data_IF_645535734807
#
_entry.id   IF_645535734807
#
_cell.length_a   1.000
_cell.length_b   1.000
_cell.length_c   1.000
_cell.angle_alpha   90.00
_cell.angle_beta   90.00
_cell.angle_gamma   90.00
#
_symmetry.space_group_name_H-M   'P 1'
#
loop_
_entity.id
_entity.type
_entity.pdbx_description
1 polymer ?
#
# COMPACT_ATOMS: atom_id res chain seq x y z
N UNK A 1 -4.16 -22.94 -2.13
CA UNK A 1 -4.08 -21.14 -2.86
C UNK A 1 -5.67 -21.54 -2.37
N UNK A 2 -5.89 -19.93 -1.68
CA UNK A 2 -7.30 -19.39 -1.43
C UNK A 2 -7.91 -18.71 -2.80
N UNK A 3 -9.44 -18.91 -2.65
CA UNK A 3 -10.20 -18.33 -4.12
C UNK A 3 -10.14 -17.10 -3.58
N UNK A 4 -9.97 -15.99 -2.02
CA UNK A 4 -9.72 -14.87 -2.37
C UNK A 4 -9.00 -14.12 -0.59
N UNK A 5 -7.66 -13.59 -1.69
CA UNK A 5 -7.02 -12.92 -0.44
C UNK A 5 -7.23 -11.63 -0.84
N UNK A 6 -6.86 -10.83 0.33
CA UNK A 6 -7.17 -9.51 0.80
C UNK A 6 -5.17 -9.02 1.52
N UNK A 7 -5.00 -8.14 0.70
CA UNK A 7 -3.54 -7.68 1.00
C UNK A 7 -3.64 -5.87 1.15
N UNK A 8 -2.73 -5.15 2.05
CA UNK A 8 -3.24 -3.77 2.05
C UNK A 8 -1.73 -3.35 2.35
N UNK A 9 -1.98 -1.77 2.02
CA UNK A 9 -1.03 -0.85 2.24
C UNK A 9 -1.40 0.56 2.04
N UNK A 10 -0.56 1.39 2.42
CA UNK A 10 -0.65 2.36 1.79
C UNK A 10 -0.08 3.13 1.07
N UNK A 11 0.85 2.74 0.58
CA UNK A 11 1.20 2.91 -1.34
C UNK A 11 1.92 4.20 -1.37
N UNK A 12 2.61 5.19 0.07
CA UNK A 12 2.82 6.17 0.04
C UNK A 12 4.63 6.63 0.06
N UNK A 13 5.13 6.72 -1.02
CA UNK A 13 4.65 6.46 -2.39
C UNK A 13 4.81 4.48 -2.46
N UNK A 14 4.78 3.79 -3.90
CA UNK A 14 4.96 2.58 -4.22
C UNK A 14 6.33 2.33 -4.48
N UNK A 15 7.01 0.95 -3.69
CA UNK A 15 8.05 0.52 -3.97
C UNK A 15 8.58 -0.84 -4.27
N UNK A 16 9.92 -1.34 -4.57
CA UNK A 16 9.98 -2.70 -5.28
C UNK A 16 9.47 -3.38 -4.05
N UNK A 17 9.77 -3.24 -2.79
CA UNK A 17 9.48 -4.21 -2.38
C UNK A 17 7.60 -4.05 -1.92
N UNK A 18 6.80 -3.17 -2.17
CA UNK A 18 5.47 -3.11 -2.04
C UNK A 18 5.32 -4.20 -3.20
N UNK A 19 5.57 -3.95 -4.02
CA UNK A 19 5.68 -4.87 -5.27
C UNK A 19 6.01 -6.44 -5.40
N UNK A 20 6.87 -6.55 -4.36
CA UNK A 20 7.21 -8.46 -4.41
C UNK A 20 6.43 -8.54 -2.77
N UNK A 21 5.28 -7.61 -2.38
CA UNK A 21 4.38 -7.82 -1.24
C UNK A 21 3.27 -8.30 -1.62
N UNK A 22 2.95 -7.64 -2.95
CA UNK A 22 1.43 -7.99 -3.81
C UNK A 22 1.73 -8.59 -4.38
N UNK A 23 2.58 -9.61 -5.00
CA UNK A 23 3.14 -10.01 -6.13
C UNK A 23 2.79 -11.67 -4.76
N UNK A 24 3.46 -11.82 -3.99
CA UNK A 24 3.66 -12.80 -3.02
C UNK A 24 2.16 -13.12 -2.67
N UNK A 25 1.06 -12.15 -2.57
CA UNK A 25 -0.25 -12.40 -2.29
C UNK A 25 -0.78 -12.81 -3.29
N UNK A 26 -0.94 -12.17 -4.97
CA UNK A 26 -1.52 -12.85 -5.42
C UNK A 26 -0.91 -14.03 -6.07
N UNK A 27 0.04 -14.71 -5.39
CA UNK A 27 0.89 -16.40 -6.18
C UNK A 27 0.06 -16.76 -4.93
N UNK A 28 -0.61 -16.98 -3.91
CA UNK A 28 -1.49 -17.28 -2.88
C UNK A 28 -3.05 -17.60 -3.09
N UNK A 29 -3.74 -16.64 -4.03
CA UNK A 29 -4.55 -16.88 -3.98
C UNK A 29 -4.93 -16.75 -5.25
N UNK A 30 -6.33 -17.45 -6.13
CA UNK A 30 -7.27 -17.33 -7.43
C UNK A 30 -7.45 -15.78 -7.72
N UNK A 31 -8.21 -14.51 -6.69
CA UNK A 31 -8.38 -13.48 -6.74
C UNK A 31 -7.63 -12.40 -5.40
N UNK A 32 -7.40 -11.43 -5.82
CA UNK A 32 -6.30 -9.95 -5.02
C UNK A 32 -7.13 -8.97 -4.88
N UNK A 33 -7.86 -8.93 -3.42
CA UNK A 33 -8.36 -7.57 -2.87
C UNK A 33 -7.41 -7.18 -2.71
N UNK A 34 -6.68 -5.40 -2.91
CA UNK A 34 -5.93 -4.95 -2.91
C UNK A 34 -6.69 -3.87 -2.20
N UNK A 35 -6.90 -3.61 -1.22
CA UNK A 35 -7.16 -2.34 0.04
C UNK A 35 -5.53 -1.29 0.44
N UNK A 36 -6.21 -0.20 -0.06
CA UNK A 36 -5.24 1.06 0.13
C UNK A 36 -5.91 1.49 1.58
N UNK A 37 -4.91 1.49 1.98
CA UNK A 37 -5.40 2.25 3.61
C UNK A 37 -5.19 3.41 3.51
N UNK A 38 -6.09 4.29 4.82
CA UNK A 38 -5.53 6.00 5.02
C UNK A 38 -6.71 6.30 3.58
N UNK A 39 -7.70 5.85 3.14
CA UNK A 39 -7.85 6.52 1.98
C UNK A 39 -8.23 8.15 1.46
N UNK A 40 -8.15 8.73 2.87
CA UNK A 40 -8.65 10.34 3.06
C UNK A 40 -7.82 10.69 4.38
N UNK A 41 -8.24 12.21 4.29
CA UNK A 41 -7.92 12.53 5.79
C UNK A 41 -8.95 12.38 6.74
N UNK A 42 -10.09 12.22 6.74
CA UNK A 42 -11.14 12.46 7.73
C UNK A 42 -10.84 10.60 8.16
N UNK A 43 -10.53 9.29 7.81
CA UNK A 43 -10.12 8.33 7.99
C UNK A 43 -8.74 7.79 8.10
N UNK A 44 -8.38 8.84 8.06
CA UNK A 44 -6.61 8.68 8.43
C UNK A 44 -6.86 9.54 9.68
N UNK A 45 -6.47 8.00 10.71
CA UNK A 45 -6.34 8.57 12.44
C UNK A 45 -4.83 8.57 12.76
N UNK A 46 -4.62 9.34 13.81
CA UNK A 46 -3.34 9.30 14.11
C UNK A 46 -3.33 7.45 14.81
N UNK A 47 -1.68 7.09 14.67
CA UNK A 47 -1.66 5.74 15.46
C UNK A 47 -0.68 6.46 16.49
N UNK A 48 -0.78 5.58 17.83
CA UNK A 48 0.42 6.04 19.02
C UNK A 48 1.43 5.65 18.49
N UNK A 49 1.60 4.19 18.16
CA UNK A 49 3.07 3.71 17.34
C UNK A 49 4.00 4.45 16.07
N UNK A 50 3.06 5.37 15.95
CA UNK A 50 3.70 5.77 14.64
C UNK A 50 2.39 6.91 14.29
N UNK A 51 2.98 8.38 15.01
CA UNK A 51 1.83 9.51 14.84
C UNK A 51 2.55 10.33 13.34
N UNK A 52 3.83 10.14 13.23
CA UNK A 52 3.74 10.32 11.52
C UNK A 52 3.39 9.42 10.45
N UNK A 53 2.22 8.72 10.61
CA UNK A 53 1.53 8.00 9.67
C UNK A 53 0.07 8.69 8.96
N UNK A 54 -0.39 9.86 10.11
CA UNK A 54 -1.31 10.55 9.72
C UNK A 54 -0.76 11.73 9.28
N UNK A 55 0.47 12.26 9.41
CA UNK A 55 0.83 13.47 8.63
C UNK A 55 0.86 13.87 7.22
N UNK A 56 0.25 14.95 6.70
CA UNK A 56 0.07 15.35 5.93
C UNK A 56 1.59 14.56 4.77
N UNK A 57 2.88 15.27 4.50
CA UNK A 57 3.89 15.47 4.59
C UNK A 57 4.32 13.66 3.97
N UNK A 58 3.73 12.74 4.80
CA UNK A 58 3.72 11.41 4.71
C UNK A 58 2.38 10.53 3.60
N UNK A 59 1.99 11.49 3.23
CA UNK A 59 0.76 10.99 2.59
C UNK A 59 0.46 11.99 1.34
N UNK A 60 1.74 12.01 0.56
CA UNK A 60 1.60 12.91 -0.69
C UNK A 60 0.27 12.55 -1.63
N UNK A 61 0.26 11.43 -1.69
CA UNK A 61 -0.58 11.01 -3.06
C UNK A 61 -1.82 11.02 -2.50
N UNK A 62 -3.25 10.94 -3.19
CA UNK A 62 -4.51 11.04 -3.09
C UNK A 62 -4.64 9.50 -3.11
N UNK A 63 -6.02 9.05 -2.76
CA UNK A 63 -7.03 8.02 -3.01
C UNK A 63 -6.73 7.14 -4.60
N UNK A 64 -7.50 8.26 -5.50
CA UNK A 64 -7.21 8.06 -6.86
C UNK A 64 -5.66 7.58 -7.31
N UNK A 65 -4.58 8.46 -7.16
CA UNK A 65 -3.39 8.70 -7.54
C UNK A 65 -2.63 7.27 -7.39
N UNK A 66 -3.29 6.87 -5.63
CA UNK A 66 -2.35 5.77 -5.15
C UNK A 66 -3.03 4.05 -6.17
N UNK A 67 -4.44 4.65 -6.39
CA UNK A 67 -5.17 3.54 -6.94
C UNK A 67 -4.48 3.11 -8.30
N UNK A 68 -4.64 4.47 -8.96
CA UNK A 68 -3.93 4.58 -10.74
C UNK A 68 -2.58 3.94 -10.16
N UNK A 69 -1.72 4.13 -9.66
CA UNK A 69 -0.18 3.86 -9.08
C UNK A 69 -0.29 1.93 -9.23
N UNK A 70 -1.15 1.58 -7.85
CA UNK A 70 -1.04 0.42 -7.63
C UNK A 70 -1.42 -0.78 -8.64
N UNK A 71 -2.84 -0.27 -9.94
CA UNK A 71 -3.08 -0.64 -11.00
C UNK A 71 -2.41 -0.93 -12.32
N UNK A 72 -1.46 0.40 -12.41
CA UNK A 72 -0.62 0.01 -13.37
C UNK A 72 0.93 -0.71 -13.07
N UNK A 73 1.42 -0.94 -11.79
CA UNK A 73 2.24 -1.73 -11.46
C UNK A 73 1.60 -2.95 -11.63
N UNK A 74 0.49 -3.35 -10.92
CA UNK A 74 0.26 -4.65 -11.34
C UNK A 74 -0.38 -5.53 -12.10
N UNK A 75 -0.97 -4.52 -13.17
CA UNK A 75 -1.05 -4.75 -14.56
C UNK A 75 0.12 -5.37 -15.61
N UNK A 76 1.28 -4.22 -15.39
CA UNK A 76 2.49 -4.23 -15.89
C UNK A 76 3.14 -5.90 -15.26
N UNK A 77 3.31 -6.01 -13.60
CA UNK A 77 3.83 -6.90 -13.32
C UNK A 77 2.86 -8.46 -13.66
N UNK A 78 1.98 -9.05 -13.94
CA UNK A 78 0.70 -9.75 -14.23
C UNK A 78 0.60 -10.13 -15.96
N UNK A 79 1.79 -9.26 -16.58
CA UNK A 79 1.23 -9.92 -17.82
C UNK A 79 2.83 -10.02 -17.96
N UNK A 80 3.77 -9.39 -17.36
CA UNK A 80 5.17 -10.14 -17.34
C UNK A 80 5.68 -11.58 -16.68
N UNK A 81 4.17 -12.03 -15.82
CA UNK A 81 4.17 -13.20 -14.97
C UNK A 81 3.38 -14.05 -15.71
N UNK A 82 2.76 -13.98 -17.01
CA UNK A 82 1.26 -14.46 -17.34
C UNK A 82 0.11 -15.13 -16.58
N UNK A 83 0.24 -13.95 -15.18
CA UNK A 83 -1.17 -13.65 -14.46
C UNK A 83 -2.46 -12.92 -15.16
N UNK A 84 -3.21 -13.46 -15.06
CA UNK A 84 -4.82 -12.70 -15.16
C UNK A 84 -5.02 -11.50 -15.00
N UNK A 85 -5.36 -10.21 -15.52
CA UNK A 85 -5.03 -9.43 -15.03
C UNK A 85 -6.20 -9.19 -14.50
N UNK A 86 -7.61 -9.93 -14.76
CA UNK A 86 -8.97 -9.30 -14.02
C UNK A 86 -8.97 -9.80 -12.59
N UNK A 87 -7.70 -10.87 -12.15
CA UNK A 87 -7.66 -11.46 -11.07
C UNK A 87 -7.35 -10.57 -9.58
N UNK A 88 -7.81 -9.37 -9.88
CA UNK A 88 -7.47 -8.32 -8.87
C UNK A 88 -8.87 -7.58 -9.10
N UNK A 89 -8.44 -6.55 -8.17
CA UNK A 89 -9.25 -5.32 -7.90
C UNK A 89 -8.49 -4.24 -6.49
N UNK A 90 -9.32 -3.46 -6.46
CA UNK A 90 -8.48 -2.20 -5.28
C UNK A 90 -9.31 -1.40 -5.32
N UNK A 91 -9.67 -1.46 -3.93
CA UNK A 91 -10.57 -1.18 -3.03
C UNK A 91 -10.12 0.24 -1.90
N UNK A 92 -10.75 1.42 -1.29
CA UNK A 92 -10.18 1.63 -0.48
C UNK A 92 -10.40 0.51 1.17
N UNK A 93 -9.57 0.83 2.14
CA UNK A 93 -9.74 0.09 3.24
C UNK A 93 -9.25 1.04 4.54
N UNK A 94 -10.56 1.49 5.30
CA UNK A 94 -9.66 2.33 5.80
C UNK A 94 -9.59 1.53 7.60
N UNK A 95 -8.47 1.34 7.85
CA UNK A 95 -7.54 0.06 8.42
C UNK A 95 -8.36 0.65 9.93
N UNK A 96 -8.28 1.76 10.42
CA UNK A 96 -8.54 2.44 11.59
C UNK A 96 -10.23 2.34 12.24
N UNK A 97 -11.03 1.83 11.08
CA UNK A 97 -12.41 1.52 11.11
C UNK A 97 -12.98 0.09 11.21
N UNK A 98 -12.68 -0.83 12.00
CA UNK A 98 -13.01 -2.08 11.52
C UNK A 98 -14.50 -2.32 11.20
N UNK A 99 -15.25 -1.61 11.77
CA UNK A 99 -16.35 -1.35 11.55
C UNK A 99 -16.86 -1.48 10.07
N UNK A 100 -16.37 -0.96 9.34
CA UNK A 100 -16.15 0.02 7.84
C UNK A 100 -15.94 -1.38 7.04
N UNK A 101 -15.18 -2.54 7.40
CA UNK A 101 -14.49 -3.59 6.64
C UNK A 101 -15.05 -4.23 5.69
N UNK A 102 -16.30 -4.34 5.98
CA UNK A 102 -18.06 -5.23 5.78
C UNK A 102 -17.93 -4.81 4.19
N UNK A 103 -17.92 -3.51 3.66
CA UNK A 103 -18.14 -2.26 3.39
C UNK A 103 -17.21 -2.14 1.94
N UNK A 104 -16.01 -2.85 1.85
CA UNK A 104 -15.20 -2.80 0.88
C UNK A 104 -14.02 -4.16 1.00
N UNK A 105 -13.99 -5.20 1.43
CA UNK A 105 -13.77 -6.51 1.54
C UNK A 105 -14.22 -7.43 1.59
N UNK A 106 -14.50 -8.82 1.18
CA UNK A 106 -15.22 -10.26 1.45
C UNK A 106 -14.58 -10.30 2.99
N UNK A 107 -15.18 -10.39 3.70
CA UNK A 107 -14.35 -11.33 5.68
C UNK A 107 -14.83 -12.47 5.16
N UNK A 108 -14.89 -13.48 4.63
CA UNK A 108 -14.72 -14.49 4.06
C UNK A 108 -13.29 -14.79 3.88
N UNK A 109 -12.36 -13.70 3.29
CA UNK A 109 -11.27 -13.99 2.48
C UNK A 109 -10.31 -14.20 3.50
N UNK A 110 -8.88 -14.54 3.01
CA UNK A 110 -7.89 -14.56 3.63
C UNK A 110 -7.17 -13.31 3.65
N UNK A 111 -6.64 -12.91 4.69
CA UNK A 111 -5.73 -11.55 4.95
C UNK A 111 -4.33 -11.43 5.47
N UNK A 112 -3.77 -10.94 3.91
CA UNK A 112 -2.29 -11.14 4.37
C UNK A 112 -1.45 -10.44 5.20
N UNK A 113 -0.46 -10.83 5.85
CA UNK A 113 -0.06 -9.81 6.48
C UNK A 113 1.66 -10.21 6.27
N UNK A 114 2.47 -8.82 6.12
CA UNK A 114 3.80 -9.03 6.65
C UNK A 114 4.05 -8.38 8.50
N UNK A 115 4.84 -8.96 8.89
CA UNK A 115 5.28 -8.17 10.38
C UNK A 115 6.37 -7.89 10.20
N UNK A 116 6.71 -6.74 10.87
CA UNK A 116 7.79 -6.34 10.86
C UNK A 116 8.57 -5.17 12.16
N UNK A 117 7.28 -4.78 12.87
CA UNK A 117 7.24 -4.22 14.45
C UNK A 117 5.81 -4.10 14.65
N UNK A 118 6.23 -3.86 15.82
CA UNK A 118 4.81 -3.77 17.10
C UNK A 118 3.58 -3.40 16.40
N UNK A 119 3.08 -2.41 15.34
CA UNK A 119 2.37 -2.27 14.64
C UNK A 119 1.68 -3.59 13.79
N UNK A 120 2.39 -4.17 13.39
CA UNK A 120 2.46 -5.38 12.38
C UNK A 120 2.15 -6.72 13.43
N UNK A 121 2.46 -6.86 14.98
CA UNK A 121 1.37 -7.13 15.69
C UNK A 121 0.46 -7.59 16.24
N UNK A 122 0.02 -6.04 16.51
CA UNK A 122 -1.51 -5.72 17.10
C UNK A 122 -2.38 -5.42 15.92
N UNK A 123 -1.95 -5.52 14.60
CA UNK A 123 -2.56 -5.72 13.46
C UNK A 123 -2.96 -6.57 13.33
N UNK A 124 -2.33 -7.79 13.58
CA UNK A 124 -2.88 -9.17 13.39
C UNK A 124 -3.65 -9.89 14.47
N UNK A 125 -3.50 -8.90 15.90
CA UNK A 125 -4.02 -9.75 17.22
C UNK A 125 -5.25 -8.58 16.92
N UNK A 126 -5.57 -7.61 16.22
CA UNK A 126 -6.39 -6.83 15.52
C UNK A 126 -7.45 -8.22 14.66
N UNK A 127 -7.13 -8.39 13.90
CA UNK A 127 -7.75 -8.72 12.88
C UNK A 127 -8.22 -10.34 13.16
N UNK A 128 -7.43 -10.72 13.76
CA UNK A 128 -7.79 -12.48 14.81
C UNK A 128 -9.16 -12.26 15.79
N UNK A 129 -8.97 -11.02 16.42
CA UNK A 129 -10.07 -10.44 17.28
C UNK A 129 -11.53 -10.60 16.64
N UNK A 130 -11.65 -9.80 15.42
CA UNK A 130 -12.65 -9.80 14.20
C UNK A 130 -13.19 -11.04 13.72
N UNK A 131 -12.10 -12.15 14.13
CA UNK A 131 -12.75 -13.12 13.58
C UNK A 131 -12.44 -13.84 11.82
N UNK A 132 -10.84 -12.97 11.93
CA UNK A 132 -10.25 -12.76 9.77
C UNK A 132 -9.63 -13.90 9.59
N UNK A 133 -9.61 -14.60 8.65
CA UNK A 133 -8.64 -15.43 8.51
C UNK A 133 -6.99 -14.64 8.37
N UNK A 134 -6.10 -14.64 8.79
CA UNK A 134 -4.84 -14.33 8.66
C UNK A 134 -4.27 -15.29 8.23
N UNK A 135 -3.45 -14.96 6.79
CA UNK A 135 -2.07 -15.46 7.10
C UNK A 135 -0.82 -14.20 6.86
N UNK A 136 0.04 -15.11 7.67
CA UNK A 136 1.51 -14.27 8.01
C UNK A 136 2.18 -14.69 6.83
N UNK A 137 2.78 -13.73 5.66
CA UNK A 137 3.74 -14.28 4.66
C UNK A 137 5.12 -13.81 5.11
N UNK A 138 5.41 -12.49 6.24
CA UNK A 138 6.84 -12.83 6.34
C UNK A 138 6.70 -12.50 7.82
N UNK A 139 7.48 -12.59 9.07
CA UNK A 139 7.24 -12.46 10.14
C UNK A 139 9.01 -12.39 10.44
N UNK A 140 9.64 -10.97 9.87
CA UNK A 140 11.12 -10.57 10.40
C UNK A 140 11.45 -9.16 11.23
N UNK A 141 12.33 -9.54 12.04
CA UNK A 141 12.80 -8.59 12.53
C UNK A 141 12.92 -6.95 11.64
N UNK A 142 12.98 -5.36 12.56
CA UNK A 142 12.88 -4.77 11.69
C UNK A 142 14.21 -4.04 11.25
N UNK A 143 14.86 -4.61 11.32
CA UNK A 143 15.83 -4.56 10.80
C UNK A 143 16.29 -5.57 9.30
N UNK A 144 15.42 -6.07 9.23
CA UNK A 144 15.00 -7.18 7.60
C UNK A 144 14.33 -6.54 6.93
N UNK A 145 13.86 -4.98 7.45
CA UNK A 145 12.32 -4.46 7.10
C UNK A 145 12.66 -4.23 5.31
N UNK A 146 13.72 -4.21 5.01
CA UNK A 146 14.10 -3.70 3.55
C UNK A 146 13.98 -2.39 2.91
N UNK A 147 13.55 -1.93 1.69
CA UNK A 147 13.13 -0.31 1.72
C UNK A 147 11.72 -0.01 2.14
N UNK A 148 12.10 1.37 2.40
CA UNK A 148 11.00 1.99 3.04
C UNK A 148 10.00 3.17 1.31
N UNK A 149 8.66 3.46 1.40
CA UNK A 149 8.36 4.74 1.53
C UNK A 149 9.22 6.15 1.52
N UNK A 150 9.06 5.78 3.08
CA UNK A 150 10.38 7.17 3.71
C UNK A 150 11.57 7.34 3.45
N UNK A 151 12.44 6.25 3.08
CA UNK A 151 13.68 6.16 1.69
C UNK A 151 13.34 6.94 0.55
N UNK A 152 12.32 7.09 -0.08
CA UNK A 152 12.46 7.03 -1.66
C UNK A 152 11.66 8.42 -1.73
N UNK A 153 10.89 8.49 -0.95
CA UNK A 153 10.44 10.29 -0.46
C UNK A 153 11.71 11.15 -0.60
N UNK A 154 12.63 10.65 1.02
CA UNK A 154 13.50 11.44 1.27
C UNK A 154 14.70 11.82 -0.11
N UNK A 155 15.11 10.92 -0.70
CA UNK A 155 15.73 10.71 -2.15
C UNK A 155 15.41 12.30 -2.83
N UNK A 156 13.54 11.30 -3.05
CA UNK A 156 13.08 12.46 -4.04
C UNK A 156 13.14 13.96 -3.67
N UNK A 157 12.83 14.47 -1.99
CA UNK A 157 13.60 15.51 -1.52
C UNK A 157 14.55 16.15 -1.90
N UNK A 158 15.54 15.38 -1.90
CA UNK A 158 17.08 15.86 -1.63
C UNK A 158 17.39 16.02 -3.42
N UNK A 159 16.71 15.33 -4.31
CA UNK A 159 16.81 15.37 -5.29
C UNK A 159 17.98 14.31 -6.17
N UNK A 160 18.17 13.04 -5.14
CA UNK A 160 18.69 12.40 -5.57
C UNK A 160 18.10 10.83 -6.59
N UNK A 161 18.70 10.21 -7.13
CA UNK A 161 18.11 8.95 -7.93
C UNK A 161 17.29 8.05 -7.01
N UNK A 162 15.93 8.00 -7.54
CA UNK A 162 15.21 6.95 -6.77
C UNK A 162 14.50 6.07 -8.01
N UNK A 163 13.92 6.54 -9.08
CA UNK A 163 13.60 5.47 -9.60
C UNK A 163 13.87 3.90 -9.66
N UNK A 164 15.01 3.65 -9.17
CA UNK A 164 15.39 2.10 -9.33
C UNK A 164 15.42 1.61 -8.36
N UNK A 165 14.16 2.55 -7.24
CA UNK A 165 13.81 1.80 -5.57
C UNK A 165 12.02 1.31 -5.89
N UNK A 166 11.72 1.62 -7.11
CA UNK A 166 10.28 2.16 -7.66
C UNK A 166 9.92 0.92 -8.84
N UNK A 167 8.74 0.41 -9.04
CA UNK A 167 8.57 -0.56 -10.39
C UNK A 167 8.49 0.54 -11.66
N UNK A 168 9.09 0.48 -12.53
CA UNK A 168 8.67 0.97 -13.82
C UNK A 168 7.74 2.14 -14.34
N UNK A 169 6.27 1.24 -14.00
CA UNK A 169 5.24 1.65 -14.26
C UNK A 169 4.71 2.92 -12.84
N UNK A 170 5.14 2.93 -11.82
CA UNK A 170 5.35 3.56 -10.57
C UNK A 170 6.34 4.66 -11.11
N UNK A 171 7.58 4.51 -11.39
CA UNK A 171 8.44 6.03 -11.50
C UNK A 171 7.97 7.01 -13.08
N UNK A 172 6.94 6.18 -14.05
CA UNK A 172 6.44 6.74 -15.20
C UNK A 172 5.59 7.88 -14.13
N UNK A 173 4.55 7.18 -13.53
CA UNK A 173 3.19 8.03 -13.13
C UNK A 173 4.00 9.02 -11.50
N UNK A 174 4.80 8.64 -11.19
CA UNK A 174 5.27 9.60 -10.44
C UNK A 174 6.11 10.66 -10.67
N UNK A 175 6.49 10.54 -11.86
CA UNK A 175 7.33 12.00 -12.80
C UNK A 175 6.13 12.20 -13.64
N UNK A 176 5.37 11.62 -14.23
CA UNK A 176 4.35 12.52 -14.81
C UNK A 176 3.37 13.26 -13.69
N UNK A 177 2.93 13.18 -12.42
CA UNK A 177 2.58 13.73 -11.59
C UNK A 177 3.57 15.29 -10.78
N UNK A 178 4.69 15.18 -11.23
CA UNK A 178 5.93 15.78 -10.39
C UNK A 178 5.77 16.03 -8.73
N UNK A 179 5.69 14.16 -8.39
CA UNK A 179 5.54 13.95 -6.83
C UNK A 179 6.54 14.40 -6.13
N UNK A 180 8.00 14.55 -7.00
CA UNK A 180 8.91 14.80 -6.10
C UNK A 180 8.78 16.51 -5.89
N UNK A 181 8.05 17.34 -6.99
CA UNK A 181 8.14 18.59 -6.67
C UNK A 181 7.10 18.99 -5.44
N UNK A 182 5.95 17.79 -5.33
CA UNK A 182 4.91 18.17 -4.71
C UNK A 182 5.42 17.83 -3.14
N UNK A 183 6.57 17.07 -2.80
CA UNK A 183 6.84 16.68 -1.62
C UNK A 183 7.54 18.09 -1.32
N UNK A 184 8.56 18.75 -2.25
CA UNK A 184 9.36 20.13 -1.89
C UNK A 184 8.46 20.71 -1.57
N UNK A 185 7.06 21.28 -1.97
CA UNK A 185 5.98 21.98 -1.91
C UNK A 185 5.18 21.94 -0.52
N UNK A 186 5.80 20.99 0.50
CA UNK A 186 4.86 20.86 1.49
C UNK A 186 4.06 19.54 1.87
N UNK A 187 3.81 18.70 0.53
CA UNK A 187 2.83 17.82 0.67
C UNK A 187 1.50 17.77 0.12
N UNK A 188 0.99 19.24 0.62
CA UNK A 188 -0.12 19.18 0.26
C UNK A 188 -0.75 19.44 -1.17
N UNK A 189 -1.65 18.24 -1.48
CA UNK A 189 -1.90 17.44 -2.84
C UNK A 189 -2.62 19.44 -3.22
N UNK A 190 -2.55 19.84 -4.28
CA UNK A 190 -2.91 21.10 -4.97
C UNK A 190 -4.24 20.68 -5.35
N UNK A 191 -5.16 21.36 -5.26
CA UNK A 191 -6.96 21.05 -5.72
C UNK A 191 -6.83 21.88 -6.93
N UNK A 192 -5.86 21.42 -7.93
CA UNK A 192 -5.74 22.23 -9.53
C UNK A 192 -5.88 20.85 -10.21
N UNK A 193 -6.87 20.21 -10.48
CA UNK A 193 -6.96 18.82 -11.40
C UNK A 193 -7.13 19.70 -12.79
N UNK A 194 -6.47 19.66 -14.08
CA UNK A 194 -6.44 20.80 -14.70
C UNK A 194 -7.58 20.40 -15.54
#
# INVERSE_FOLDING_TARGET
MHEIGVIHGRFQVLHNDHLAYLMDGAKRCRYLVVGITNPDPFLTAPDPSDPSRAAPENNPLTYYQRQRLVRAVLLEAFEENGCDPESFTIVPLPINRPELYRYYVPMDAVFFLSIYDDWGRRKRELFTSLGLCVEVMRDVSPWQKGLSATEVRGRMLRGEPWEHLTPPAAARLMKEWDVPGMLRRGGAASCCIP
#
